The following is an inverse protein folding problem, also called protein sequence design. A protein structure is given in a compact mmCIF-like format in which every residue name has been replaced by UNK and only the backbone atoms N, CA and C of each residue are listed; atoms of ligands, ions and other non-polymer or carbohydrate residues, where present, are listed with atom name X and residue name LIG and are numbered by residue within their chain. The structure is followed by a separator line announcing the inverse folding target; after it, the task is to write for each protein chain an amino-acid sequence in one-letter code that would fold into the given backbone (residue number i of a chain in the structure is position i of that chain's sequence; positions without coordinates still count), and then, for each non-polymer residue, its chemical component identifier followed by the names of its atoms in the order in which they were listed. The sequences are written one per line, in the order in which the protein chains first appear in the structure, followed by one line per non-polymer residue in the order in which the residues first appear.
data_IF_673171014726
#
_entry.id   IF_673171014726
#
_cell.length_a   1.000
_cell.length_b   1.000
_cell.length_c   1.000
_cell.angle_alpha   90.00
_cell.angle_beta   90.00
_cell.angle_gamma   90.00
#
_symmetry.space_group_name_H-M   'P 1'
#
loop_
_entity.id
_entity.type
_entity.pdbx_description
1 polymer ?
#
# COMPACT_ATOMS: atom_id res chain seq x y z
N UNK A 1 13.33 18.39 28.05
CA UNK A 1 12.06 19.82 28.81
C UNK A 1 11.59 19.19 29.62
N UNK A 2 11.40 19.32 30.79
CA UNK A 2 9.89 18.84 32.15
C UNK A 2 8.88 19.79 31.72
N UNK A 3 7.80 18.88 31.29
CA UNK A 3 6.26 19.61 31.59
C UNK A 3 5.61 19.04 33.17
N UNK A 4 5.39 19.86 33.38
CA UNK A 4 4.79 19.79 35.20
C UNK A 4 3.29 20.28 34.96
N UNK A 5 2.35 19.16 34.84
CA UNK A 5 1.04 19.53 34.97
C UNK A 5 0.53 18.75 36.22
N UNK A 6 -0.51 19.74 36.88
CA UNK A 6 -1.22 19.47 38.08
C UNK A 6 -2.50 18.66 37.76
N UNK A 7 -2.88 17.62 36.90
CA UNK A 7 -3.55 16.85 36.77
C UNK A 7 -3.05 15.34 36.01
N UNK A 8 -4.10 14.84 36.58
CA UNK A 8 -3.52 13.11 36.27
C UNK A 8 -3.91 12.82 34.82
N UNK A 9 -4.31 13.78 33.77
CA UNK A 9 -4.70 13.59 32.48
C UNK A 9 -3.75 14.46 31.54
N UNK A 10 -2.58 13.82 31.29
CA UNK A 10 -2.11 14.71 30.02
C UNK A 10 -2.91 15.07 28.40
N UNK A 11 -3.50 16.39 28.84
CA UNK A 11 -4.32 16.75 27.41
C UNK A 11 -3.08 16.77 25.66
N UNK A 12 -3.20 16.25 24.52
CA UNK A 12 -2.51 16.70 23.91
C UNK A 12 -2.14 18.07 23.78
N UNK A 13 -2.37 18.96 23.75
CA UNK A 13 -1.71 20.18 23.83
C UNK A 13 -0.98 20.69 24.72
N UNK A 14 -1.08 20.05 26.29
CA UNK A 14 -0.03 20.45 26.67
C UNK A 14 0.79 19.24 26.89
N UNK A 15 1.19 18.46 25.65
CA UNK A 15 2.63 17.78 25.23
C UNK A 15 3.67 19.07 24.49
N UNK A 16 4.61 18.97 25.30
CA UNK A 16 6.27 19.32 24.36
C UNK A 16 6.13 19.64 23.02
N UNK A 17 6.68 20.44 22.16
CA UNK A 17 6.49 20.36 20.55
C UNK A 17 7.09 19.09 20.41
N UNK A 18 8.62 18.94 21.38
CA UNK A 18 9.38 17.58 21.03
C UNK A 18 8.62 16.56 20.92
N UNK A 19 7.66 16.45 21.91
CA UNK A 19 6.73 14.95 22.01
C UNK A 19 5.56 14.95 20.92
N UNK A 20 5.34 16.04 20.66
CA UNK A 20 4.38 16.36 19.50
C UNK A 20 4.81 14.91 18.51
N UNK A 21 4.74 14.06 18.14
CA UNK A 21 5.07 12.95 17.46
C UNK A 21 3.80 13.62 16.34
N UNK A 22 4.92 13.86 15.05
CA UNK A 22 4.07 14.36 13.88
C UNK A 22 4.12 12.49 13.61
N UNK A 23 2.93 12.37 14.07
CA UNK A 23 2.38 11.38 13.07
C UNK A 23 2.46 11.83 11.59
N UNK A 24 3.55 11.48 10.41
CA UNK A 24 3.65 12.12 9.32
C UNK A 24 2.31 10.97 8.70
N UNK A 25 1.31 11.25 8.89
CA UNK A 25 0.03 11.03 8.43
C UNK A 25 0.46 11.22 6.82
N UNK A 26 0.93 10.06 6.66
CA UNK A 26 1.02 10.44 4.83
C UNK A 26 -0.15 10.23 4.42
N UNK A 27 -0.67 11.65 4.15
CA UNK A 27 -1.85 11.36 3.40
C UNK A 27 -1.27 10.88 1.62
N UNK A 28 -1.85 9.76 1.26
CA UNK A 28 -1.90 9.52 0.12
C UNK A 28 -3.04 9.72 -0.84
N UNK A 29 -2.69 10.73 -1.79
CA UNK A 29 -3.26 11.51 -2.28
C UNK A 29 -4.09 9.91 -3.31
N UNK A 30 -5.12 9.96 -3.64
CA UNK A 30 -5.67 9.24 -4.18
C UNK A 30 -6.62 9.61 -5.22
N UNK A 31 -6.53 9.31 -6.98
CA UNK A 31 -7.65 10.57 -7.32
C UNK A 31 -8.60 9.60 -7.36
N UNK A 32 -9.80 10.16 -7.21
CA UNK A 32 -11.45 9.99 -7.38
C UNK A 32 -11.82 9.77 -8.81
N UNK A 33 -11.84 8.75 -9.39
CA UNK A 33 -12.51 8.59 -10.72
C UNK A 33 -13.50 8.61 -11.30
N UNK A 34 -14.27 7.79 -10.18
CA UNK A 34 -15.85 8.27 -10.42
C UNK A 34 -16.54 8.43 -9.08
N UNK A 35 -17.99 9.03 -9.74
CA UNK A 35 -18.76 9.81 -8.29
C UNK A 35 -19.82 8.35 -7.91
N UNK A 36 -19.53 7.37 -8.30
CA UNK A 36 -19.93 5.84 -8.07
C UNK A 36 -18.45 5.21 -7.13
N UNK A 37 -19.10 5.22 -5.46
CA UNK A 37 -17.88 4.57 -5.07
C UNK A 37 -17.18 3.39 -5.16
N UNK A 38 -17.75 2.08 -5.99
CA UNK A 38 -17.46 0.72 -5.91
C UNK A 38 -16.90 0.90 -7.44
N UNK A 39 -16.77 1.49 -8.29
CA UNK A 39 -16.13 2.03 -9.36
C UNK A 39 -14.87 2.66 -9.52
N UNK A 40 -14.82 4.12 -8.80
CA UNK A 40 -13.98 4.84 -7.99
C UNK A 40 -12.93 3.38 -6.81
N UNK A 41 -13.06 2.44 -6.49
CA UNK A 41 -12.81 1.73 -5.98
C UNK A 41 -11.97 0.72 -6.62
N UNK A 42 -12.75 0.12 -7.83
CA UNK A 42 -12.64 -0.36 -8.75
C UNK A 42 -11.05 -0.46 -9.23
N UNK A 43 -10.87 0.99 -9.86
CA UNK A 43 -9.76 1.95 -10.52
C UNK A 43 -8.85 1.78 -10.00
N UNK A 44 -8.76 2.35 -8.23
CA UNK A 44 -7.68 2.10 -7.79
C UNK A 44 -7.10 0.57 -7.67
N UNK A 45 -7.72 0.00 -7.22
CA UNK A 45 -7.31 -1.37 -6.90
C UNK A 45 -6.66 -2.66 -8.09
N UNK A 46 -7.49 -1.85 -9.25
CA UNK A 46 -7.09 -2.38 -10.52
C UNK A 46 -5.85 -1.80 -10.53
N UNK A 47 -5.25 -0.46 -10.69
CA UNK A 47 -4.21 0.02 -10.73
C UNK A 47 -2.69 -0.42 -9.72
N UNK A 48 -3.52 -0.31 -8.60
CA UNK A 48 -2.66 -0.75 -7.70
C UNK A 48 -1.82 -2.11 -7.23
N UNK A 49 -2.95 -3.36 -8.24
CA UNK A 49 -3.01 -4.63 -8.33
C UNK A 49 -1.78 -4.80 -9.33
N UNK A 50 -2.09 -4.19 -10.48
CA UNK A 50 -1.37 -4.24 -11.92
C UNK A 50 0.27 -3.79 -11.33
N UNK A 51 0.74 -2.76 -10.64
CA UNK A 51 1.46 -2.15 -10.16
C UNK A 51 2.27 -2.92 -9.20
N UNK A 52 1.67 -3.62 -8.75
CA UNK A 52 2.42 -4.34 -7.20
C UNK A 52 2.67 -5.70 -7.78
N UNK A 53 2.18 -6.80 -9.24
CA UNK A 53 2.37 -7.67 -9.72
C UNK A 53 3.85 -7.28 -10.52
N UNK A 54 3.72 -6.03 -11.18
CA UNK A 54 5.00 -5.65 -11.70
C UNK A 54 6.06 -5.73 -11.16
N UNK A 55 5.60 -4.88 -10.33
CA UNK A 55 6.95 -4.95 -8.95
C UNK A 55 7.63 -6.40 -8.29
N UNK A 56 6.61 -6.86 -8.05
CA UNK A 56 6.95 -8.15 -7.52
C UNK A 56 7.87 -9.31 -8.75
N UNK A 57 7.32 -9.01 -9.78
CA UNK A 57 8.24 -10.00 -10.56
C UNK A 57 9.25 -9.13 -11.35
N UNK A 58 9.43 -8.05 -12.02
CA UNK A 58 10.46 -7.28 -11.57
C UNK A 58 11.95 -7.89 -10.34
N UNK A 59 11.28 -7.92 -8.93
CA UNK A 59 12.01 -7.72 -7.97
C UNK A 59 12.78 -9.65 -8.54
N UNK A 60 11.71 -10.58 -8.92
CA UNK A 60 12.27 -11.47 -8.86
C UNK A 60 12.70 -12.19 -9.97
N UNK A 61 12.95 -11.31 -11.56
CA UNK A 61 13.54 -11.91 -13.04
C UNK A 61 12.27 -12.56 -13.63
N UNK A 62 11.16 -12.46 -13.18
CA UNK A 62 10.19 -13.03 -14.03
C UNK A 62 9.85 -13.97 -13.47
N UNK A 63 10.18 -14.60 -12.31
CA UNK A 63 10.09 -15.38 -11.41
C UNK A 63 8.69 -15.63 -10.89
N UNK A 64 7.81 -16.06 -11.74
CA UNK A 64 6.14 -16.36 -10.95
C UNK A 64 6.08 -16.78 -9.89
N UNK A 65 6.52 -17.69 -9.26
CA UNK A 65 6.62 -18.88 -8.15
C UNK A 65 7.54 -17.85 -6.95
N UNK A 66 8.48 -17.53 -7.03
CA UNK A 66 9.17 -16.48 -5.98
C UNK A 66 8.42 -15.41 -5.99
N UNK A 67 7.75 -14.85 -6.34
CA UNK A 67 7.24 -13.51 -6.39
C UNK A 67 5.90 -14.04 -5.77
N UNK A 68 5.44 -14.79 -6.33
CA UNK A 68 3.99 -15.17 -5.73
C UNK A 68 3.98 -15.45 -4.20
N UNK A 69 4.97 -16.20 -3.55
CA UNK A 69 5.72 -16.83 -2.44
C UNK A 69 5.81 -15.36 -1.34
N UNK A 70 7.13 -14.44 -2.33
CA UNK A 70 7.24 -13.13 -1.52
C UNK A 70 6.22 -12.45 -1.29
N UNK A 71 5.12 -12.75 -2.41
CA UNK A 71 3.70 -12.51 -1.48
C UNK A 71 2.53 -12.49 -1.01
N UNK A 72 3.08 -13.82 -0.30
CA UNK A 72 2.07 -14.63 0.46
C UNK A 72 0.81 -15.26 -0.30
N UNK A 73 0.70 -15.48 -1.66
CA UNK A 73 -0.05 -15.61 -2.25
C UNK A 73 -0.36 -16.99 -2.82
N UNK A 74 -1.37 -18.17 -3.12
CA UNK A 74 -0.16 -19.00 -4.13
C UNK A 74 -0.66 -18.49 -5.49
N UNK A 75 0.17 -19.56 -6.11
CA UNK A 75 0.86 -19.34 -7.37
C UNK A 75 0.11 -18.94 -8.59
N UNK A 76 -1.54 -19.79 -8.58
CA UNK A 76 -2.85 -19.76 -9.34
C UNK A 76 -3.34 -18.47 -9.24
N UNK A 77 -3.54 -18.14 -8.05
CA UNK A 77 -3.82 -16.96 -7.81
C UNK A 77 -3.22 -15.57 -8.49
N UNK A 78 -1.92 -15.37 -8.02
CA UNK A 78 -1.07 -14.43 -9.14
C UNK A 78 -1.01 -14.69 -10.48
N UNK A 79 -0.60 -15.49 -10.86
CA UNK A 79 -1.30 -16.08 -12.45
C UNK A 79 -2.80 -15.58 -12.67
N UNK A 80 -3.74 -16.11 -11.89
CA UNK A 80 -4.85 -15.36 -12.12
C UNK A 80 -4.90 -13.98 -12.29
N UNK A 81 -4.46 -13.36 -11.72
CA UNK A 81 -4.34 -11.68 -11.59
C UNK A 81 -3.49 -10.94 -13.07
N UNK A 82 -2.45 -11.82 -13.03
CA UNK A 82 -1.31 -11.60 -14.86
C UNK A 82 -2.62 -11.64 -15.89
N UNK A 83 -2.75 -13.15 -15.90
CA UNK A 83 -3.94 -12.91 -17.11
C UNK A 83 -5.07 -11.23 -17.04
N UNK A 84 -5.64 -11.76 -15.48
CA UNK A 84 -6.49 -10.33 -15.78
C UNK A 84 -5.89 -8.91 -16.52
N UNK A 85 -4.88 -8.96 -16.22
CA UNK A 85 -4.26 -7.73 -16.51
C UNK A 85 -3.36 -7.83 -17.67
N UNK A 86 -3.17 -8.85 -18.49
CA UNK A 86 -2.35 -8.81 -19.25
C UNK A 86 -1.13 -8.82 -19.30
N UNK A 87 -0.33 -9.25 -18.32
CA UNK A 87 1.03 -9.27 -17.88
C UNK A 87 1.92 -10.73 -17.77
N UNK A 88 2.89 -10.58 -18.82
CA UNK A 88 3.51 -11.66 -19.23
C UNK A 88 4.82 -11.37 -17.83
N UNK A 89 5.14 -12.97 -17.53
CA UNK A 89 6.34 -12.95 -16.86
C UNK A 89 7.71 -13.09 -17.76
N UNK A 90 7.90 -13.20 -18.83
CA UNK A 90 8.76 -12.46 -19.68
C UNK A 90 9.47 -11.34 -20.30
N UNK A 91 8.60 -10.80 -19.80
CA UNK A 91 8.51 -9.57 -19.90
C UNK A 91 9.66 -8.80 -18.65
N UNK A 92 9.92 -9.98 -18.17
CA UNK A 92 10.79 -9.43 -16.34
C UNK A 92 11.99 -9.72 -16.21
N UNK A 93 12.37 -11.07 -17.68
CA UNK A 93 13.31 -12.24 -17.34
C UNK A 93 14.87 -11.20 -17.94
#
# INVERSE_FOLDING_TARGET
AVAVERGEVLLPDSLPVQFRRERAHTTIDLPITSPILHEARRTIVEAFERKFLEERLRAHKGNVTAAAREAQIQRQSFQRLMKKYGIDSSDFR
#
